data_IF_514574065522
#
_entry.id   IF_514574065522
#
_cell.length_a   1.000
_cell.length_b   1.000
_cell.length_c   1.000
_cell.angle_alpha   90.00
_cell.angle_beta   90.00
_cell.angle_gamma   90.00
#
_symmetry.space_group_name_H-M   'P 1'
#
loop_
_entity.id
_entity.type
_entity.pdbx_description
1 polymer ?
#
# COMPACT_ATOMS: atom_id res chain seq x y z
N UNK A 1 16.34 1.50 -13.43
CA UNK A 1 15.61 1.74 -12.20
C UNK A 1 15.85 0.73 -11.13
N UNK A 2 16.53 0.62 -10.05
CA UNK A 2 17.00 -0.42 -9.15
C UNK A 2 15.94 -0.87 -8.37
N UNK A 3 15.59 -2.48 -8.03
CA UNK A 3 14.81 -2.65 -7.43
C UNK A 3 15.43 -3.16 -6.22
N UNK A 4 15.20 -2.66 -4.85
CA UNK A 4 15.67 -3.30 -3.54
C UNK A 4 14.51 -4.08 -2.93
N UNK A 5 15.17 -5.44 -2.22
CA UNK A 5 13.30 -6.14 -1.44
C UNK A 5 14.67 -5.91 -0.10
N UNK A 6 13.90 -5.35 0.86
CA UNK A 6 13.85 -5.49 2.44
C UNK A 6 13.08 -5.75 3.15
N UNK A 7 12.76 -7.33 2.95
CA UNK A 7 11.91 -7.95 3.59
C UNK A 7 12.06 -8.70 4.82
N UNK A 8 11.71 -8.67 5.98
CA UNK A 8 11.93 -9.26 7.52
C UNK A 8 10.97 -10.71 7.43
N UNK A 9 12.31 -11.56 7.43
CA UNK A 9 12.56 -12.90 7.40
C UNK A 9 11.83 -13.42 8.59
N UNK A 10 11.13 -12.60 9.56
CA UNK A 10 10.39 -13.60 10.91
C UNK A 10 9.15 -13.35 10.57
N UNK A 11 8.60 -12.71 9.14
CA UNK A 11 7.04 -12.11 9.08
C UNK A 11 6.09 -13.54 9.60
N UNK A 12 4.98 -13.62 9.92
CA UNK A 12 3.96 -14.74 10.15
C UNK A 12 3.69 -14.30 8.44
N UNK A 13 2.71 -15.50 8.60
CA UNK A 13 2.06 -15.95 7.31
C UNK A 13 0.70 -14.60 7.04
N UNK A 14 0.68 -14.31 6.02
CA UNK A 14 -0.99 -13.69 6.00
C UNK A 14 -1.47 -14.26 4.85
N UNK A 15 -3.02 -13.91 5.27
CA UNK A 15 -4.00 -15.04 4.38
C UNK A 15 -4.41 -13.68 3.35
N UNK A 16 -3.98 -14.07 1.70
CA UNK A 16 -3.72 -13.22 0.93
C UNK A 16 -3.79 -13.88 -0.57
N UNK A 17 -4.47 -13.71 -1.64
CA UNK A 17 -4.68 -14.06 -2.99
C UNK A 17 -3.33 -13.50 -3.77
N UNK A 18 -2.52 -14.47 -3.67
CA UNK A 18 -1.40 -13.49 -4.67
C UNK A 18 -1.50 -13.23 -5.86
N UNK A 19 -2.55 -13.43 -6.80
CA UNK A 19 -2.58 -13.03 -8.59
C UNK A 19 -3.43 -11.56 -7.78
N UNK A 20 -4.13 -11.35 -7.12
CA UNK A 20 -4.69 -9.37 -6.64
C UNK A 20 -3.59 -8.79 -6.30
N UNK A 21 -2.73 -9.57 -5.23
CA UNK A 21 -1.56 -8.86 -4.58
C UNK A 21 -0.32 -8.12 -5.47
N UNK A 22 -0.44 -9.45 -6.35
CA UNK A 22 0.37 -8.90 -7.39
C UNK A 22 -0.15 -7.87 -8.67
N UNK A 23 -1.32 -7.59 -8.69
CA UNK A 23 -2.12 -6.78 -9.79
C UNK A 23 -1.66 -5.34 -8.89
N UNK A 24 -2.00 -4.99 -7.64
CA UNK A 24 -1.45 -3.99 -7.11
C UNK A 24 -0.06 -3.86 -6.78
N UNK A 25 1.19 -4.41 -6.57
CA UNK A 25 2.27 -4.26 -7.25
C UNK A 25 2.75 -3.78 -8.55
N UNK A 26 2.49 -4.78 -9.27
CA UNK A 26 2.16 -4.05 -10.72
C UNK A 26 1.56 -2.51 -10.62
N UNK A 27 0.53 -1.99 -10.35
CA UNK A 27 0.04 -1.06 -10.47
C UNK A 27 1.00 -0.06 -9.70
N UNK A 28 1.12 -0.04 -8.74
CA UNK A 28 2.48 0.50 -7.85
C UNK A 28 3.59 1.27 -8.48
N UNK A 29 4.23 0.13 -8.84
CA UNK A 29 5.57 -0.43 -9.77
C UNK A 29 5.23 0.48 -11.37
N UNK A 30 4.38 0.28 -11.80
CA UNK A 30 3.78 1.22 -13.24
C UNK A 30 4.10 2.89 -12.98
N UNK A 31 3.59 2.50 -11.90
CA UNK A 31 3.04 4.49 -11.42
C UNK A 31 3.96 5.30 -11.23
N UNK A 32 5.19 4.18 -10.30
CA UNK A 32 6.76 4.98 -10.11
C UNK A 32 7.47 4.93 -11.14
N UNK A 33 7.95 3.79 -11.99
CA UNK A 33 8.21 3.77 -13.26
C UNK A 33 8.05 4.74 -14.58
N UNK A 34 6.29 5.05 -14.60
CA UNK A 34 6.05 6.25 -15.82
C UNK A 34 6.26 7.66 -15.56
N UNK A 35 6.33 7.78 -13.38
CA UNK A 35 6.81 9.18 -13.19
C UNK A 35 8.28 9.91 -13.20
N UNK A 36 9.24 8.68 -12.84
CA UNK A 36 10.50 8.71 -12.58
C UNK A 36 11.35 8.99 -14.50
N UNK A 37 10.15 8.03 -15.68
CA UNK A 37 11.07 8.41 -16.98
C UNK A 37 10.83 9.81 -17.47
N UNK A 38 9.45 9.90 -16.91
CA UNK A 38 8.82 11.24 -17.50
C UNK A 38 9.40 12.50 -16.95
N UNK A 39 9.74 12.78 -16.11
CA UNK A 39 10.24 13.45 -15.27
C UNK A 39 12.37 13.40 -15.49
N UNK A 40 12.54 12.07 -15.82
CA UNK A 40 14.00 12.01 -15.47
C UNK A 40 14.49 12.18 -14.40
N UNK A 41 13.62 12.08 -12.93
CA UNK A 41 13.89 12.11 -11.58
C UNK A 41 13.80 10.87 -10.89
N UNK A 42 14.46 9.92 -10.10
CA UNK A 42 14.76 8.52 -9.27
C UNK A 42 15.19 7.59 -10.13
N UNK A 43 15.68 6.67 -9.70
CA UNK A 43 16.23 5.74 -9.76
C UNK A 43 16.38 4.30 -9.18
N UNK A 44 15.57 4.53 -8.11
CA UNK A 44 15.17 3.12 -7.51
C UNK A 44 13.72 3.08 -6.89
N UNK A 45 13.26 2.08 -6.76
CA UNK A 45 12.42 1.30 -6.27
C UNK A 45 12.16 0.43 -5.00
N UNK A 46 11.93 0.50 -3.44
CA UNK A 46 12.02 -0.55 -2.63
C UNK A 46 10.84 -1.17 -2.24
N UNK A 47 10.74 -2.11 -1.99
CA UNK A 47 9.45 -2.72 -1.81
C UNK A 47 10.07 -3.35 0.02
N UNK A 48 9.57 -2.92 1.01
CA UNK A 48 10.19 -2.89 2.67
C UNK A 48 8.89 -3.79 3.14
N UNK A 49 9.08 -4.64 3.94
CA UNK A 49 8.43 -5.75 4.59
C UNK A 49 8.61 -5.89 6.50
N UNK A 50 7.62 -5.52 7.14
CA UNK A 50 7.85 -5.25 8.68
C UNK A 50 6.64 -5.93 9.21
N UNK A 51 6.87 -6.02 10.61
CA UNK A 51 5.23 -6.59 11.54
C UNK A 51 5.49 -4.94 12.36
N UNK A 52 3.93 -4.25 11.85
CA UNK A 52 3.62 -3.20 12.39
C UNK A 52 2.78 -3.31 13.89
N UNK A 53 3.03 -2.44 14.68
CA UNK A 53 2.31 -2.33 16.13
C UNK A 53 1.47 -1.54 16.56
N UNK A 54 0.18 -2.14 17.00
CA UNK A 54 -0.63 -1.12 17.48
C UNK A 54 -1.45 -0.20 16.35
N UNK A 55 -1.68 -0.75 15.31
CA UNK A 55 -2.11 -0.37 14.23
C UNK A 55 -3.97 0.22 14.05
N UNK A 56 -4.11 0.85 13.56
CA UNK A 56 -5.61 0.69 12.94
C UNK A 56 -5.78 1.00 11.63
N UNK A 57 -6.56 -0.40 11.11
CA UNK A 57 -7.14 -0.39 10.04
C UNK A 57 -8.64 -0.60 10.04
N UNK A 58 -8.85 0.78 8.85
CA UNK A 58 -10.44 0.94 8.57
C UNK A 58 -11.41 0.84 10.06
N UNK A 59 -10.81 2.34 10.99
CA UNK A 59 -11.45 2.23 12.00
C UNK A 59 -11.32 0.76 13.03
N UNK A 60 -10.60 -0.32 13.23
CA UNK A 60 -10.18 -1.22 14.10
C UNK A 60 -8.85 -1.28 14.32
N UNK A 61 -8.50 -1.75 15.60
CA UNK A 61 -7.71 -1.70 16.37
C UNK A 61 -6.95 -3.10 16.36
N UNK A 62 -5.82 -3.23 15.52
CA UNK A 62 -4.64 -4.10 15.48
C UNK A 62 -3.32 -4.44 16.30
N UNK A 63 -3.32 -5.30 17.23
CA UNK A 63 -2.18 -5.26 18.08
C UNK A 63 -0.83 -5.40 17.43
N UNK A 64 -1.31 -6.25 15.87
CA UNK A 64 0.19 -6.44 15.28
C UNK A 64 -0.24 -6.31 13.55
N UNK A 65 0.01 -5.77 12.62
CA UNK A 65 -0.17 -6.29 11.36
C UNK A 65 0.77 -6.44 10.63
N UNK A 66 0.80 -7.07 9.40
CA UNK A 66 1.93 -7.09 8.49
C UNK A 66 2.06 -5.43 7.58
N UNK A 67 3.04 -4.77 7.81
CA UNK A 67 3.09 -3.79 6.50
C UNK A 67 3.95 -3.88 5.96
N UNK A 68 3.55 -3.73 4.63
CA UNK A 68 4.44 -3.41 3.23
C UNK A 68 4.61 -1.88 2.88
N UNK A 69 5.64 -1.25 2.40
CA UNK A 69 5.92 -0.70 2.34
C UNK A 69 6.57 -0.36 0.73
N UNK A 70 6.13 0.38 0.15
CA UNK A 70 6.60 0.45 -1.57
C UNK A 70 6.72 1.70 -1.85
N UNK A 71 8.44 2.19 -1.93
CA UNK A 71 9.25 3.00 -1.81
C UNK A 71 9.66 3.40 -3.07
N UNK A 72 9.83 4.64 -3.73
CA UNK A 72 10.24 5.20 -5.02
C UNK A 72 10.94 6.50 -4.52
N UNK A 73 12.47 6.71 -4.88
CA UNK A 73 13.16 8.07 -4.69
C UNK A 73 13.22 8.75 -6.67
N UNK A 74 11.19 9.42 -6.96
CA UNK A 74 10.98 9.43 -8.01
C UNK A 74 10.47 11.05 -7.32
N UNK A 75 9.68 11.92 -7.91
CA UNK A 75 9.18 12.94 -8.25
C UNK A 75 8.47 13.42 -7.31
N UNK A 76 7.98 12.45 -6.70
CA UNK A 76 6.85 12.79 -5.66
C UNK A 76 5.55 13.15 -6.29
N UNK A 77 4.62 12.91 -5.19
CA UNK A 77 2.96 13.78 -5.98
C UNK A 77 2.97 14.50 -4.79
N UNK A 78 2.64 16.25 -6.03
CA UNK A 78 2.54 17.40 -4.99
C UNK A 78 1.34 17.17 -4.30
N UNK A 79 1.15 17.76 -2.99
CA UNK A 79 0.51 17.98 -1.71
C UNK A 79 -1.08 17.83 -2.15
N UNK A 80 -1.74 18.69 -3.27
CA UNK A 80 -3.22 18.88 -3.29
C UNK A 80 -3.63 17.99 -3.90
N UNK A 81 -2.97 16.82 -4.63
CA UNK A 81 -3.49 15.61 -5.21
C UNK A 81 -3.44 14.06 -4.17
N UNK A 82 -2.80 14.38 -3.41
CA UNK A 82 -2.56 13.54 -2.56
C UNK A 82 -3.71 12.46 -1.88
N UNK A 83 -4.70 13.42 -1.48
CA UNK A 83 -5.76 13.13 -0.83
C UNK A 83 -7.24 12.80 -1.64
N UNK A 84 -6.38 12.79 -3.02
CA UNK A 84 -7.42 12.26 -4.41
C UNK A 84 -6.68 10.85 -5.09
N UNK A 85 -6.17 10.77 -5.00
CA UNK A 85 -4.79 9.83 -5.84
C UNK A 85 -5.78 8.43 -5.78
N UNK A 86 -6.32 8.07 -5.19
CA UNK A 86 -7.38 6.69 -5.17
C UNK A 86 -8.51 7.00 -5.72
N UNK A 87 -9.06 8.17 -6.05
CA UNK A 87 -10.22 8.52 -6.48
C UNK A 87 -10.38 8.02 -7.97
N UNK A 88 -11.44 7.34 -8.74
CA UNK A 88 -11.40 6.53 -10.03
C UNK A 88 -11.07 8.12 -11.11
N UNK A 89 -10.20 7.66 -11.95
CA UNK A 89 -10.39 8.66 -13.33
C UNK A 89 -9.43 10.30 -12.28
N UNK A 90 -8.89 10.39 -11.36
CA UNK A 90 -8.36 11.05 -10.91
C UNK A 90 -6.55 10.87 -11.73
N UNK A 91 -5.97 11.56 -12.56
CA UNK A 91 -4.79 11.40 -12.75
C UNK A 91 -4.52 12.87 -13.30
N UNK A 92 -3.09 12.72 -12.77
CA UNK A 92 -2.31 14.15 -13.75
C UNK A 92 -1.30 13.38 -15.22
N UNK A 93 -1.77 12.69 -14.92
CA UNK A 93 -1.38 11.79 -16.08
C UNK A 93 -2.19 11.81 -17.57
N UNK A 94 -2.09 12.05 -18.87
CA UNK A 94 -2.95 12.21 -20.16
C UNK A 94 -2.71 11.14 -20.43
N UNK A 95 -2.08 9.57 -20.71
CA UNK A 95 -1.86 8.78 -20.84
C UNK A 95 -2.45 7.29 -19.89
N UNK A 96 -2.64 7.47 -18.54
CA UNK A 96 -3.03 6.15 -17.84
C UNK A 96 -4.73 7.03 -17.59
N UNK A 97 -5.23 5.16 -17.62
CA UNK A 97 -6.85 5.14 -17.21
C UNK A 97 -7.21 5.94 -15.88
N UNK A 98 -6.43 6.30 -15.01
CA UNK A 98 -6.41 6.66 -13.90
C UNK A 98 -7.05 6.13 -13.04
N UNK A 99 -7.04 4.99 -13.28
CA UNK A 99 -8.08 3.77 -12.79
C UNK A 99 -7.10 2.95 -11.18
N UNK A 100 -5.43 2.63 -11.93
CA UNK A 100 -4.35 1.91 -11.08
C UNK A 100 -4.56 1.86 -9.74
N UNK A 101 -4.46 2.66 -9.40
CA UNK A 101 -4.25 3.01 -7.60
C UNK A 101 -6.18 2.70 -6.94
N UNK A 102 -7.05 3.52 -7.96
CA UNK A 102 -8.30 2.86 -7.53
C UNK A 102 -8.45 1.27 -6.75
N UNK A 103 -7.77 0.69 -8.32
CA UNK A 103 -8.27 -0.80 -8.24
C UNK A 103 -7.29 -1.28 -6.96
N UNK A 104 -6.50 -0.57 -6.82
CA UNK A 104 -5.27 -1.34 -6.01
C UNK A 104 -5.75 -1.20 -4.65
N UNK A 105 -6.51 0.15 -4.07
CA UNK A 105 -6.88 0.49 -3.05
C UNK A 105 -8.35 -0.75 -2.27
N UNK A 106 -8.83 -0.89 -3.91
CA UNK A 106 -10.31 -1.92 -3.92
C UNK A 106 -9.96 -2.96 -3.73
N UNK A 107 -8.53 -3.84 -4.17
CA UNK A 107 -8.02 -5.06 -3.55
C UNK A 107 -7.69 -5.36 -2.68
N UNK A 108 -6.83 -4.13 -1.78
CA UNK A 108 -5.96 -3.91 -0.23
C UNK A 108 -7.52 -4.25 0.90
N UNK A 109 -8.51 -4.05 0.14
CA UNK A 109 -9.97 -3.60 1.27
C UNK A 109 -10.67 -5.22 1.11
N UNK A 110 -10.37 -5.36 -0.13
CA UNK A 110 -10.92 -6.97 0.08
C UNK A 110 -9.96 -7.77 0.92
N UNK A 111 -9.15 -7.80 0.90
CA UNK A 111 -7.76 -8.65 1.91
C UNK A 111 -7.89 -7.73 3.72
N UNK A 112 -9.23 -6.73 3.48
CA UNK A 112 -9.46 -6.70 5.17
C UNK A 112 -8.18 -5.18 5.63
N UNK A 113 -7.33 -4.95 4.97
CA UNK A 113 -6.61 -3.86 4.78
C UNK A 113 -6.64 -2.55 4.86
N UNK A 114 -5.69 -1.78 4.79
CA UNK A 114 -5.55 -0.19 4.44
C UNK A 114 -4.38 -0.37 3.28
N UNK A 115 -4.11 1.08 2.36
CA UNK A 115 -3.74 1.78 1.47
C UNK A 115 -3.54 3.25 1.75
N UNK A 116 -2.34 3.67 2.10
CA UNK A 116 -2.08 5.20 2.23
C UNK A 116 -0.86 5.51 1.81
N UNK A 117 -0.58 6.42 1.27
CA UNK A 117 0.10 7.32 0.42
C UNK A 117 0.61 8.71 1.13
N UNK A 118 2.04 8.62 1.43
CA UNK A 118 3.27 10.08 1.73
C UNK A 118 3.69 9.56 0.79
N UNK A 119 4.17 11.58 0.55
CA UNK A 119 4.66 11.88 -0.72
C UNK A 119 5.44 13.31 -0.45
N UNK A 120 7.14 13.44 -0.87
CA UNK A 120 7.19 14.83 -0.88
C UNK A 120 8.25 14.80 -2.04
N UNK A 121 9.27 15.64 -1.79
CA UNK A 121 10.21 15.98 -2.99
C UNK A 121 11.21 14.62 -3.26
N UNK A 122 11.51 14.12 -2.47
CA UNK A 122 12.05 13.06 -2.28
C UNK A 122 11.51 11.68 -2.73
N UNK A 123 10.60 11.64 -3.02
CA UNK A 123 9.98 10.48 -3.52
C UNK A 123 8.40 10.10 -2.91
N UNK A 124 8.20 8.99 -3.03
CA UNK A 124 6.79 8.25 -2.24
C UNK A 124 7.15 6.91 -2.05
N UNK A 125 6.08 7.15 -0.49
CA UNK A 125 5.59 5.48 0.21
C UNK A 125 4.25 5.57 0.19
N UNK A 126 3.44 4.53 -0.92
CA UNK A 126 2.33 3.27 -0.29
C UNK A 126 2.82 2.24 0.53
N UNK A 127 2.18 2.80 1.77
CA UNK A 127 2.10 2.01 3.25
C UNK A 127 0.31 1.07 2.92
N UNK A 128 0.94 -0.19 3.15
CA UNK A 128 -0.06 -1.08 2.91
C UNK A 128 0.04 -1.63 4.51
N UNK A 129 -1.16 -1.99 4.95
CA UNK A 129 -1.11 -2.77 6.24
C UNK A 129 -2.15 -4.14 6.32
N UNK A 130 -2.02 -4.95 6.48
CA UNK A 130 -2.84 -6.36 5.89
C UNK A 130 -3.08 -7.21 7.71
N UNK A 131 -3.89 -7.25 8.25
CA UNK A 131 -4.19 -8.12 9.20
C UNK A 131 -3.95 -9.47 9.39
N UNK A 132 -3.01 -9.85 9.96
CA UNK A 132 -2.72 -11.25 10.52
C UNK A 132 -3.88 -12.02 10.67
N UNK A 133 -3.84 -13.45 9.94
CA UNK A 133 -5.42 -14.10 10.46
C UNK A 133 -6.08 -14.24 12.02
N UNK A 134 -4.98 -14.78 12.74
CA UNK A 134 -5.18 -14.96 14.22
C UNK A 134 -6.10 -13.56 14.82
N UNK A 135 -5.68 -12.50 14.67
CA UNK A 135 -6.28 -11.24 15.22
C UNK A 135 -7.55 -10.80 14.58
N UNK A 136 -8.06 -11.15 13.41
CA UNK A 136 -9.39 -11.23 12.72
C UNK A 136 -10.26 -12.33 13.88
N UNK A 137 -9.95 -12.97 14.27
CA UNK A 137 -10.64 -13.94 15.45
C UNK A 137 -11.19 -13.45 16.68
N UNK A 138 -9.84 -12.51 17.06
CA UNK A 138 -9.98 -12.10 18.84
C UNK A 138 -11.40 -11.02 19.03
N UNK A 139 -11.23 -10.23 17.78
CA UNK A 139 -12.46 -9.22 17.42
C UNK A 139 -14.02 -9.40 18.01
N UNK A 140 -14.19 -10.74 16.99
CA UNK A 140 -15.42 -11.17 16.78
C UNK A 140 -15.76 -11.62 18.02
N UNK A 141 -15.33 -12.81 18.92
CA UNK A 141 -15.40 -12.95 20.31
C UNK A 141 -15.20 -12.20 21.29
N UNK A 142 -14.54 -10.83 20.97
CA UNK A 142 -14.92 -9.82 22.34
C UNK A 142 -16.18 -9.29 22.40
N UNK A 143 -16.74 -9.05 21.01
CA UNK A 143 -17.86 -8.65 21.11
C UNK A 143 -19.21 -9.47 21.70
N UNK A 144 -19.24 -10.97 21.47
CA UNK A 144 -20.10 -11.94 21.88
C UNK A 144 -20.02 -12.12 23.14
N UNK A 145 -19.09 -11.56 23.87
CA UNK A 145 -18.64 -11.37 25.49
C UNK A 145 -19.29 -10.52 25.98
N UNK A 146 -19.84 -9.07 25.61
CA UNK A 146 -20.02 -7.94 26.74
C UNK A 146 -21.49 -7.90 26.40
N UNK A 147 -22.57 -9.07 26.09
CA UNK A 147 -23.85 -8.79 25.83
C UNK A 147 -24.52 -9.77 27.41
#
# INVERSE_FOLDING_TARGET
IKFIRDYDPSLPLVNIDSSLIMQVFYNLTRNSIEAMIKTNIGTKITVRTRVASEVIINGSFYKTACEIDFIDNGPGIPEEYIDSIFFPLVSTKKLSSGLGLAIAKGIINQHHGSIECSSDSSGTNFSILIPFPEESFKEENAEVLNV
#
